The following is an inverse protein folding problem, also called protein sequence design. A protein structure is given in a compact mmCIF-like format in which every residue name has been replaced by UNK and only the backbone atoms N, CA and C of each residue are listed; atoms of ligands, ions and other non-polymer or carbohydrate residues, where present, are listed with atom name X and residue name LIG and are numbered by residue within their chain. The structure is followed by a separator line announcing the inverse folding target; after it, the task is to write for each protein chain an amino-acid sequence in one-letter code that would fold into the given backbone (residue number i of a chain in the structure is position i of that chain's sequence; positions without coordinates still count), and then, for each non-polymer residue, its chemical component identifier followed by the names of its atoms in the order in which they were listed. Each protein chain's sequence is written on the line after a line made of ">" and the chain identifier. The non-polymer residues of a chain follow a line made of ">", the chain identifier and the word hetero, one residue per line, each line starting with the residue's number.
data_IF_673715833482
#
_entry.id   IF_673715833482
#
_cell.length_a   1.000
_cell.length_b   1.000
_cell.length_c   1.000
_cell.angle_alpha   90.00
_cell.angle_beta   90.00
_cell.angle_gamma   90.00
#
_symmetry.space_group_name_H-M   'P 1'
#
loop_
_entity.id
_entity.type
_entity.pdbx_description
1 polymer ?
#
# COMPACT_ATOMS: atom_id res chain seq x y z
N UNK A 1 -5.02 -17.41 11.23
CA UNK A 1 -5.16 -15.88 10.47
C UNK A 1 -6.30 -16.29 8.92
N UNK A 2 -6.94 -15.38 9.00
CA UNK A 2 -7.53 -15.79 7.78
C UNK A 2 -6.59 -15.50 6.48
N UNK A 3 -6.82 -16.45 5.27
CA UNK A 3 -6.63 -16.74 4.01
C UNK A 3 -6.87 -15.58 3.56
N UNK A 4 -8.09 -15.32 3.64
CA UNK A 4 -8.69 -14.34 2.81
C UNK A 4 -8.53 -13.06 2.22
N UNK A 5 -8.36 -12.61 3.63
CA UNK A 5 -7.83 -11.55 4.34
C UNK A 5 -6.91 -10.97 3.84
N UNK A 6 -5.58 -12.05 3.45
CA UNK A 6 -4.04 -12.26 3.18
C UNK A 6 -4.04 -11.84 1.62
N UNK A 7 -5.13 -12.49 1.31
CA UNK A 7 -5.36 -12.15 -0.35
C UNK A 7 -6.13 -11.09 -0.55
N UNK A 8 -6.84 -10.76 0.00
CA UNK A 8 -7.54 -9.49 -0.28
C UNK A 8 -6.62 -8.45 0.16
N UNK A 9 -5.48 -7.92 1.08
CA UNK A 9 -4.65 -6.90 1.44
C UNK A 9 -3.48 -7.14 0.01
N UNK A 10 -3.22 -8.14 -0.09
CA UNK A 10 -2.50 -8.62 -1.35
C UNK A 10 -2.83 -7.77 -2.94
N UNK A 11 -3.99 -8.09 -3.24
CA UNK A 11 -4.60 -7.54 -4.46
C UNK A 11 -4.94 -6.04 -4.39
N UNK A 12 -4.96 -5.15 -2.55
CA UNK A 12 -4.86 -4.13 -2.37
C UNK A 12 -3.89 -2.95 -2.78
N UNK A 13 -2.62 -3.94 -2.35
CA UNK A 13 -1.09 -3.76 -2.41
C UNK A 13 -0.83 -3.45 -3.47
N UNK A 14 -1.46 -4.69 -4.58
CA UNK A 14 -1.18 -4.84 -6.08
C UNK A 14 -1.84 -3.90 -7.22
N UNK A 15 -3.24 -3.19 -6.48
CA UNK A 15 -3.67 -2.24 -7.54
C UNK A 15 -2.78 -1.21 -6.92
N UNK A 16 -2.42 -0.60 -5.82
CA UNK A 16 -1.21 0.77 -5.67
C UNK A 16 -0.15 0.35 -5.82
N UNK A 17 0.55 -0.87 -6.19
CA UNK A 17 1.66 -0.70 -7.23
C UNK A 17 1.13 -0.19 -8.24
N UNK A 18 0.40 -1.13 -9.11
CA UNK A 18 0.58 -0.33 -10.69
C UNK A 18 -0.46 1.30 -10.50
N UNK A 19 -0.86 1.68 -9.47
CA UNK A 19 -1.31 2.81 -9.38
C UNK A 19 0.33 3.92 -9.13
N UNK A 20 1.01 3.55 -8.66
CA UNK A 20 2.36 4.38 -8.81
C UNK A 20 3.50 3.99 -9.65
N UNK A 21 3.02 2.69 -10.31
CA UNK A 21 3.84 2.72 -11.73
C UNK A 21 3.16 3.83 -12.71
N UNK A 22 2.12 3.92 -13.07
CA UNK A 22 1.56 5.05 -13.73
C UNK A 22 1.94 6.04 -13.74
N UNK A 23 2.29 6.52 -12.52
CA UNK A 23 2.71 7.95 -12.22
C UNK A 23 4.22 8.22 -11.72
N UNK A 24 4.93 7.69 -12.29
CA UNK A 24 6.48 7.26 -12.24
C UNK A 24 6.87 8.88 -12.70
N UNK A 25 8.21 9.37 -11.86
CA UNK A 25 8.66 10.85 -11.78
C UNK A 25 8.09 11.67 -10.70
N UNK A 26 7.39 11.00 -10.00
CA UNK A 26 6.60 11.63 -8.67
C UNK A 26 7.81 11.48 -7.52
N UNK A 27 8.15 11.82 -6.21
CA UNK A 27 8.83 12.13 -5.41
C UNK A 27 8.47 10.71 -4.33
N UNK A 28 9.83 9.89 -4.09
CA UNK A 28 9.95 8.59 -3.38
C UNK A 28 8.90 7.39 -4.00
N UNK A 29 8.79 7.59 -5.08
CA UNK A 29 8.26 6.45 -5.85
C UNK A 29 8.73 5.22 -6.15
N UNK A 30 10.10 5.30 -6.15
CA UNK A 30 10.63 4.14 -5.96
C UNK A 30 10.96 3.47 -4.43
N UNK A 31 10.95 3.93 -3.31
CA UNK A 31 10.89 3.99 -2.21
C UNK A 31 9.43 3.12 -1.87
N UNK A 32 8.50 3.97 -2.14
CA UNK A 32 7.32 3.50 -2.10
C UNK A 32 6.77 1.67 -2.59
N UNK A 33 7.18 1.84 -3.88
CA UNK A 33 6.87 0.78 -4.70
C UNK A 33 8.06 -0.27 -4.17
N UNK A 34 8.98 -0.60 -3.46
CA UNK A 34 9.52 -1.07 -3.13
C UNK A 34 9.14 -1.82 -1.89
N UNK A 35 8.57 -0.77 -1.07
CA UNK A 35 8.25 -1.10 0.13
C UNK A 35 6.72 -2.25 0.14
N UNK A 36 5.74 -1.67 -0.68
CA UNK A 36 4.59 -2.21 -0.85
C UNK A 36 5.05 -3.42 -1.67
N UNK A 37 6.24 -4.08 -2.36
CA UNK A 37 7.07 -5.09 -2.69
C UNK A 37 7.22 -6.26 -1.92
N UNK A 38 8.12 -5.40 -0.58
CA UNK A 38 8.16 -6.64 0.55
C UNK A 38 7.33 -6.88 1.14
N UNK A 39 6.12 -6.17 1.16
CA UNK A 39 4.61 -6.42 1.64
C UNK A 39 4.23 -7.42 1.14
N UNK A 40 3.90 -6.79 0.06
CA UNK A 40 3.22 -8.30 -0.63
C UNK A 40 4.70 -9.91 -0.64
N UNK A 41 6.07 -9.47 -1.05
CA UNK A 41 6.33 -10.91 -0.27
C UNK A 41 6.41 -11.19 0.93
N UNK A 42 6.14 -10.52 2.28
CA UNK A 42 5.79 -10.82 3.25
C UNK A 42 4.05 -11.89 3.35
N UNK A 43 3.42 -11.26 2.23
CA UNK A 43 1.76 -12.04 2.31
C UNK A 43 1.84 -13.24 1.54
N UNK A 44 2.84 -13.12 0.46
CA UNK A 44 2.53 -14.57 -0.26
C UNK A 44 2.92 -15.22 0.90
N UNK A 45 4.48 -15.35 1.44
CA UNK A 45 5.17 -16.03 2.38
C UNK A 45 3.66 -16.52 3.36
N UNK A 46 3.45 -15.79 4.68
CA UNK A 46 2.15 -15.76 5.14
C UNK A 46 1.34 -16.96 4.42
N UNK A 47 0.48 -16.29 3.02
CA UNK A 47 -0.16 -17.42 2.76
C UNK A 47 -0.10 -18.52 2.95
N UNK A 48 1.54 -19.04 2.63
CA UNK A 48 1.40 -20.23 2.64
C UNK A 48 2.43 -21.30 3.59
N UNK A 49 2.17 -20.21 4.94
CA UNK A 49 2.34 -20.68 6.24
C UNK A 49 1.62 -20.10 7.46
N UNK A 50 0.74 -20.69 7.23
CA UNK A 50 -0.91 -19.58 8.15
C UNK A 50 -0.66 -19.66 9.84
N UNK A 51 0.88 -20.30 10.35
CA UNK A 51 1.35 -20.15 11.70
C UNK A 51 1.89 -18.86 12.04
N UNK A 52 2.72 -18.16 10.92
CA UNK A 52 3.83 -17.37 11.06
C UNK A 52 2.95 -15.70 11.02
N UNK A 53 2.03 -15.74 12.63
CA UNK A 53 1.71 -14.88 12.95
C UNK A 53 3.05 -13.58 13.42
N UNK A 54 4.26 -14.10 13.69
CA UNK A 54 5.44 -12.93 13.44
C UNK A 54 5.51 -12.14 12.73
N UNK A 55 5.24 -12.59 11.39
CA UNK A 55 5.33 -11.68 10.60
C UNK A 55 4.38 -10.38 10.13
N UNK A 56 2.77 -10.65 10.88
CA UNK A 56 2.21 -9.41 10.97
C UNK A 56 2.95 -8.38 11.54
N UNK A 57 3.21 -8.11 12.83
CA UNK A 57 4.13 -6.95 12.83
C UNK A 57 5.13 -6.43 12.17
N UNK A 58 5.94 -7.26 11.55
CA UNK A 58 7.02 -6.92 10.39
C UNK A 58 5.85 -6.08 9.34
N UNK A 59 4.88 -6.75 8.83
CA UNK A 59 4.21 -5.92 7.97
C UNK A 59 3.44 -4.81 8.22
N UNK A 60 3.14 -4.44 9.03
CA UNK A 60 2.27 -3.09 9.95
C UNK A 60 3.50 -2.45 10.45
N UNK A 61 4.93 -2.70 10.01
CA UNK A 61 6.14 -1.51 10.33
C UNK A 61 6.44 -1.60 9.28
N UNK A 62 6.40 -2.17 7.69
CA UNK A 62 6.44 -1.66 6.58
C UNK A 62 5.57 -1.03 6.21
N UNK A 63 4.12 -1.51 6.55
CA UNK A 63 3.13 -0.42 6.49
C UNK A 63 3.23 1.27 6.69
N UNK A 64 3.54 1.22 7.89
CA UNK A 64 3.81 2.36 8.63
C UNK A 64 4.75 3.24 7.99
N UNK A 65 5.99 2.54 7.61
CA UNK A 65 7.22 3.54 7.22
C UNK A 65 6.49 4.13 5.90
N UNK A 66 5.34 3.82 4.79
CA UNK A 66 4.89 4.70 3.99
C UNK A 66 4.91 5.93 4.08
N UNK A 67 4.26 6.34 5.69
CA UNK A 67 3.66 6.99 6.14
C UNK A 67 4.45 8.63 6.98
N UNK A 68 5.99 8.65 6.74
CA UNK A 68 6.79 9.75 7.52
C UNK A 68 6.05 10.53 6.97
N UNK A 69 6.68 11.54 8.11
CA UNK A 69 6.00 12.96 8.70
C UNK A 69 6.17 13.63 7.56
N UNK A 70 7.09 14.52 6.31
CA UNK A 70 7.34 14.61 5.14
C UNK A 70 7.62 14.09 4.07
N UNK A 71 6.63 14.31 2.84
CA UNK A 71 6.67 13.81 1.69
C UNK A 71 6.99 11.87 1.86
N UNK A 72 6.16 11.06 2.83
CA UNK A 72 5.64 10.30 2.96
C UNK A 72 4.48 9.85 1.98
N UNK A 73 3.40 8.76 2.07
CA UNK A 73 2.46 8.52 0.77
C UNK A 73 1.36 9.05 1.15
N UNK A 74 1.27 10.04 2.19
CA UNK A 74 -0.02 11.03 2.66
C UNK A 74 0.03 12.15 1.70
N UNK A 75 1.05 12.40 1.83
CA UNK A 75 2.05 13.59 0.81
C UNK A 75 2.14 13.63 -0.20
N UNK A 76 1.96 12.31 -0.93
CA UNK A 76 2.05 11.80 -2.42
C UNK A 76 0.90 12.69 -3.50
N UNK A 77 0.91 13.49 -4.26
CA UNK A 77 0.21 14.40 -5.05
C UNK A 77 0.51 13.70 -6.81
N UNK A 78 -1.19 13.68 -7.16
CA UNK A 78 -0.54 13.55 -8.89
C UNK A 78 -0.62 14.55 -9.56
N UNK A 79 0.63 14.88 -9.99
CA UNK A 79 0.21 16.13 -10.76
C UNK A 79 -0.28 15.66 -12.06
N UNK A 80 -1.08 16.10 -13.02
CA UNK A 80 -1.68 16.63 -14.69
C UNK A 80 -1.76 18.09 -14.67
N UNK A 81 -1.79 18.35 -16.24
CA UNK A 81 -1.92 19.07 -16.90
C UNK A 81 -3.99 19.16 -17.08
N UNK A 82 -4.81 18.19 -16.96
CA UNK A 82 -5.51 18.66 -17.02
C UNK A 82 -6.20 18.36 -15.39
N UNK A 83 -6.92 19.65 -14.95
CA UNK A 83 -7.31 19.19 -13.70
C UNK A 83 -8.43 18.65 -12.73
N UNK A 84 -9.15 18.45 -13.83
CA UNK A 84 -10.31 16.92 -13.96
C UNK A 84 -9.21 15.54 -13.82
N UNK A 85 -8.64 15.25 -14.74
CA UNK A 85 -7.91 14.05 -14.47
C UNK A 85 -6.91 14.21 -13.35
N UNK A 86 -6.29 14.86 -12.83
CA UNK A 86 -5.34 15.33 -11.94
C UNK A 86 -6.76 15.06 -10.32
N UNK A 87 -7.63 15.16 -10.02
CA UNK A 87 -8.88 15.18 -9.59
C UNK A 87 -9.29 13.56 -9.43
N UNK A 88 -9.84 13.33 -10.32
CA UNK A 88 -9.59 11.93 -10.34
C UNK A 88 -8.47 10.73 -9.86
N UNK A 89 -7.52 10.62 -10.32
CA UNK A 89 -6.07 9.96 -9.93
C UNK A 89 -5.77 10.49 -8.51
N UNK A 90 -6.03 11.47 -7.63
CA UNK A 90 -5.98 11.92 -6.04
C UNK A 90 -7.06 11.38 -5.46
N UNK A 91 -7.88 11.09 -6.08
CA UNK A 91 -9.31 10.88 -5.44
C UNK A 91 -9.68 9.37 -5.42
N UNK A 92 -9.15 8.44 -6.63
CA UNK A 92 -8.73 6.98 -6.80
C UNK A 92 -7.64 6.65 -6.10
N UNK A 93 -6.05 7.18 -5.38
CA UNK A 93 -5.11 7.03 -4.67
C UNK A 93 -5.66 7.40 -3.29
N UNK A 94 -6.45 8.12 -2.80
CA UNK A 94 -7.18 8.28 -1.63
C UNK A 94 -8.55 7.32 -1.12
N UNK A 95 -9.31 6.49 -2.05
CA UNK A 95 -9.73 5.48 -1.54
C UNK A 95 -8.97 4.37 -1.64
N UNK A 96 -7.82 4.29 -2.40
CA UNK A 96 -7.27 3.02 -2.39
C UNK A 96 -6.64 2.66 -0.97
N UNK A 97 -6.24 3.59 -0.76
CA UNK A 97 -5.71 3.94 0.72
C UNK A 97 -6.57 3.69 1.73
N UNK A 98 -7.17 4.03 1.85
CA UNK A 98 -8.56 4.23 3.06
C UNK A 98 -9.20 2.51 2.75
N UNK A 99 -9.53 2.34 1.97
CA UNK A 99 -9.39 0.51 1.66
C UNK A 99 -8.55 -0.62 2.43
N UNK A 100 -7.29 0.22 1.91
CA UNK A 100 -6.22 -0.75 2.46
C UNK A 100 -5.79 -0.38 4.44
N UNK A 101 -5.96 0.74 4.37
CA UNK A 101 -5.83 1.48 6.42
C UNK A 101 -7.12 0.41 6.85
N UNK A 102 -8.20 0.33 6.26
CA UNK A 102 -9.04 -0.65 6.80
C UNK A 102 -9.02 -2.04 7.33
N UNK A 103 -8.14 -2.53 6.15
CA UNK A 103 -7.87 -3.81 6.40
C UNK A 103 -7.80 -4.11 8.03
N UNK A 104 -7.87 -5.64 8.68
CA UNK A 104 -7.80 -6.19 9.35
C UNK A 104 -5.91 -5.83 9.90
N UNK A 105 -5.39 -6.63 9.12
CA UNK A 105 -4.58 -6.91 9.44
C UNK A 105 -3.51 -6.14 9.67
N UNK A 106 -3.80 -5.11 9.16
CA UNK A 106 -2.66 -3.68 9.29
C UNK A 106 -3.62 -2.34 10.44
N UNK A 107 -4.45 -3.20 11.25
CA UNK A 107 -5.28 -2.77 12.45
C UNK A 107 -4.70 -2.94 13.18
N UNK A 108 -4.12 -2.11 14.18
CA UNK A 108 -3.56 -2.52 15.95
C UNK A 108 -4.58 -2.76 16.60
N UNK A 109 -4.32 -3.66 17.45
CA UNK A 109 -5.69 -3.75 18.19
C UNK A 109 -5.31 -3.41 19.62
#
# INVERSE_FOLDING_TARGET
>A
MNTSEIKKLHELLKDLLEFLQKHRGQRNINYFMNTILDMMDILEYMCQNPDSHEYVDLLRRKYNSLFFPREGLSDFYVMDSDSHRMREYNTQLSDLLEEIHQTELLKDS
#
